data_IF_760999304413
#
_entry.id   IF_760999304413
#
_cell.length_a   1.000
_cell.length_b   1.000
_cell.length_c   1.000
_cell.angle_alpha   90.00
_cell.angle_beta   90.00
_cell.angle_gamma   90.00
#
_symmetry.space_group_name_H-M   'P 1'
#
loop_
_entity.id
_entity.type
_entity.pdbx_description
1 polymer ?
#
# COMPACT_ATOMS: atom_id res chain seq x y z
N UNK A 1 11.89 5.51 0.99
CA UNK A 1 10.66 4.34 0.32
C UNK A 1 9.67 4.37 0.84
N UNK A 2 8.82 3.74 0.20
CA UNK A 2 7.42 3.64 0.67
C UNK A 2 7.28 1.99 1.03
N UNK A 3 6.45 1.87 2.38
CA UNK A 3 6.37 0.21 2.94
C UNK A 3 4.99 0.29 3.56
N UNK A 4 4.63 -1.03 2.92
CA UNK A 4 2.95 -1.20 3.09
C UNK A 4 3.41 -2.63 3.88
N UNK A 5 2.38 -2.85 5.20
CA UNK A 5 1.76 -4.26 5.36
C UNK A 5 0.57 -4.78 5.27
N UNK A 6 0.44 -5.84 4.46
CA UNK A 6 -0.83 -6.18 4.30
C UNK A 6 -1.08 -6.92 5.13
N UNK A 7 -2.55 -7.22 5.01
CA UNK A 7 -3.45 -7.92 5.93
C UNK A 7 -3.20 -9.51 6.32
N UNK A 8 -2.14 -9.93 5.08
CA UNK A 8 -1.90 -10.99 5.75
C UNK A 8 -0.50 -11.33 5.97
N UNK A 9 -0.13 -10.16 6.77
CA UNK A 9 1.51 -10.62 6.74
C UNK A 9 2.48 -10.05 6.28
N UNK A 10 2.22 -9.60 5.15
CA UNK A 10 3.18 -9.44 3.73
C UNK A 10 4.04 -7.97 3.99
N UNK A 11 4.88 -7.99 3.14
CA UNK A 11 5.88 -6.51 3.13
C UNK A 11 5.97 -6.01 2.04
N UNK A 12 5.41 -4.82 1.58
CA UNK A 12 5.52 -4.52 0.25
C UNK A 12 6.26 -3.33 0.40
N UNK A 13 7.47 -2.93 -0.36
CA UNK A 13 8.19 -1.97 -0.71
C UNK A 13 8.76 -1.37 -1.88
N UNK A 14 7.89 0.15 -1.94
CA UNK A 14 8.36 0.76 -3.10
C UNK A 14 9.24 2.12 -2.89
N UNK A 15 10.49 2.06 -4.30
CA UNK A 15 11.24 2.91 -4.29
C UNK A 15 10.36 4.02 -5.04
N UNK A 16 10.51 5.31 -4.14
CA UNK A 16 9.84 6.71 -4.12
C UNK A 16 9.34 7.20 -6.10
N UNK A 17 10.73 7.09 -6.43
CA UNK A 17 11.43 7.75 -7.70
C UNK A 17 10.35 6.52 -9.10
N UNK A 18 9.85 5.21 -8.25
CA UNK A 18 9.92 3.97 -9.64
C UNK A 18 7.64 4.31 -9.69
N UNK A 19 7.54 5.20 -8.53
CA UNK A 19 6.29 5.12 -8.45
C UNK A 19 5.37 6.20 -8.82
N UNK A 20 4.83 5.60 -9.92
CA UNK A 20 3.86 6.75 -11.00
C UNK A 20 2.27 7.05 -10.01
N UNK A 21 1.59 6.40 -9.41
CA UNK A 21 0.63 6.70 -8.86
C UNK A 21 -0.21 5.59 -7.53
N UNK A 22 -0.35 5.82 -6.18
CA UNK A 22 -0.52 5.13 -5.33
C UNK A 22 -1.99 5.83 -4.88
N UNK A 23 -3.23 4.70 -5.15
CA UNK A 23 -4.56 4.49 -5.10
C UNK A 23 -5.07 4.02 -3.97
N UNK A 24 -5.60 4.46 -3.00
CA UNK A 24 -6.17 3.91 -1.83
C UNK A 24 -7.93 4.23 -1.81
N UNK A 25 -8.82 3.19 -1.64
CA UNK A 25 -9.72 3.23 -1.27
C UNK A 25 -9.81 3.90 0.18
N UNK A 26 -11.56 3.68 0.17
CA UNK A 26 -12.13 4.83 1.61
C UNK A 26 -11.81 3.49 2.55
N UNK A 27 -11.55 3.52 3.54
CA UNK A 27 -11.83 2.36 4.70
C UNK A 27 -13.14 2.03 4.89
N UNK A 28 -12.94 0.42 5.01
CA UNK A 28 -14.47 0.06 5.62
C UNK A 28 -14.65 0.06 6.76
N UNK A 29 -15.91 -0.83 7.49
CA UNK A 29 -16.43 -0.46 8.91
C UNK A 29 -15.07 -1.29 9.45
N UNK A 30 -14.29 -2.18 9.15
CA UNK A 30 -13.33 -2.88 9.97
C UNK A 30 -11.94 -2.31 9.61
N UNK A 31 -11.49 -1.07 9.24
CA UNK A 31 -10.54 -0.18 8.86
C UNK A 31 -9.68 -0.81 7.48
N UNK A 32 -9.99 -1.32 6.70
CA UNK A 32 -9.00 -2.24 5.37
C UNK A 32 -9.65 -1.45 4.48
N UNK A 33 -8.75 -0.88 3.84
CA UNK A 33 -8.42 -0.50 3.06
C UNK A 33 -7.55 -1.09 1.83
N UNK A 34 -7.84 -0.92 0.74
CA UNK A 34 -7.34 -1.16 -0.40
C UNK A 34 -6.69 -0.23 -1.22
N UNK A 35 -5.38 -1.04 -1.64
CA UNK A 35 -4.31 -0.11 -2.05
C UNK A 35 -3.54 -0.67 -3.16
N UNK A 36 -3.47 0.25 -4.21
CA UNK A 36 -2.84 -0.28 -5.68
C UNK A 36 -1.93 0.73 -5.90
N UNK A 37 -0.77 0.84 -6.30
CA UNK A 37 0.12 1.01 -6.62
C UNK A 37 0.53 0.12 -8.29
N UNK A 38 1.01 1.78 -8.85
CA UNK A 38 1.40 1.43 -10.18
C UNK A 38 2.38 2.21 -10.21
N UNK A 39 3.48 1.58 -11.40
CA UNK A 39 4.87 2.00 -11.37
C UNK A 39 5.37 2.44 -12.47
N UNK A 40 6.33 2.84 -12.49
CA UNK A 40 6.70 3.56 -13.85
C UNK A 40 6.85 2.74 -15.28
N UNK A 41 6.77 1.76 -14.75
CA UNK A 41 6.96 0.67 -16.06
C UNK A 41 5.79 -0.06 -16.26
N UNK A 42 5.18 0.73 -15.83
CA UNK A 42 3.57 0.39 -15.91
C UNK A 42 3.31 -1.37 -15.08
N UNK A 43 3.82 -1.47 -14.25
CA UNK A 43 3.15 -2.85 -13.11
C UNK A 43 2.37 -2.20 -12.14
N UNK A 44 1.20 -3.02 -11.89
CA UNK A 44 0.11 -2.65 -11.30
C UNK A 44 0.36 -3.48 -9.60
N UNK A 45 0.24 -3.28 -8.71
CA UNK A 45 -0.01 -3.95 -7.82
C UNK A 45 -0.95 -3.78 -6.26
N UNK A 46 -1.85 -4.60 -6.17
CA UNK A 46 -3.12 -4.43 -5.68
C UNK A 46 -3.41 -4.83 -3.81
N UNK A 47 -3.46 -4.71 -3.32
CA UNK A 47 -3.13 -5.21 -1.51
C UNK A 47 -3.79 -4.44 -0.42
N UNK A 48 -4.77 -4.90 0.14
CA UNK A 48 -5.66 -4.88 1.65
C UNK A 48 -4.51 -4.68 2.60
N UNK A 49 -4.67 -3.34 2.96
CA UNK A 49 -4.01 -3.25 4.63
C UNK A 49 -4.86 -2.66 5.90
N UNK A 50 -4.60 -3.20 7.19
CA UNK A 50 -5.51 -2.42 7.87
C UNK A 50 -4.92 -1.13 8.44
N UNK A 51 -5.90 -0.22 8.28
CA UNK A 51 -5.37 1.35 8.92
C UNK A 51 -5.48 1.25 10.57
N UNK A 52 -6.02 0.21 11.32
CA UNK A 52 -6.01 0.04 12.76
C UNK A 52 -4.45 -0.43 12.70
N UNK A 53 -3.78 -1.02 11.96
CA UNK A 53 -2.20 -1.73 12.43
C UNK A 53 -1.64 -0.23 12.45
N UNK A 54 -0.59 0.56 13.00
CA UNK A 54 0.35 1.28 13.33
C UNK A 54 1.51 1.20 11.94
N UNK A 55 1.34 -0.09 11.97
CA UNK A 55 2.50 -0.28 10.54
C UNK A 55 1.96 -0.52 9.44
N UNK A 56 1.12 -0.33 8.71
CA UNK A 56 0.48 -0.45 8.00
C UNK A 56 0.89 0.49 6.66
N UNK A 57 1.63 1.90 7.17
CA UNK A 57 2.10 2.37 6.10
C UNK A 57 3.48 2.86 7.05
N UNK A 58 4.42 2.78 5.95
CA UNK A 58 5.43 3.62 6.05
C UNK A 58 6.48 4.50 5.25
N UNK A 59 6.90 5.87 5.71
CA UNK A 59 7.55 6.23 4.79
C UNK A 59 8.97 6.38 5.76
N UNK A 60 10.32 6.52 4.44
CA UNK A 60 11.10 6.62 4.83
C UNK A 60 12.56 7.43 4.10
#
# INVERSE_FOLDING_TARGET
MTQFKDIHGNYWAFVRANISLIYYTPKDQEGISHVTVTTTNDKVYSFAIDLNDADAIKES
#
